data_IF_673836970398
#
_entry.id   IF_673836970398
#
_cell.length_a   1.000
_cell.length_b   1.000
_cell.length_c   1.000
_cell.angle_alpha   90.00
_cell.angle_beta   90.00
_cell.angle_gamma   90.00
#
_symmetry.space_group_name_H-M   'P 1'
#
loop_
_entity.id
_entity.type
_entity.pdbx_description
1 polymer ?
#
# COMPACT_ATOMS: atom_id res chain seq x y z
N UNK A 1 -25.85 30.97 -18.20
CA UNK A 1 -25.78 29.50 -17.75
C UNK A 1 -25.62 29.84 -16.24
N UNK A 2 -26.67 29.18 -15.86
CA UNK A 2 -26.87 29.26 -14.16
C UNK A 2 -26.87 27.95 -13.41
N UNK A 3 -26.67 27.10 -14.10
CA UNK A 3 -26.94 25.30 -13.50
C UNK A 3 -25.43 25.05 -13.96
N UNK A 4 -24.74 24.64 -12.93
CA UNK A 4 -23.72 23.72 -12.98
C UNK A 4 -23.92 21.99 -13.83
N UNK A 5 -23.50 21.61 -14.06
CA UNK A 5 -23.62 20.28 -14.86
C UNK A 5 -22.47 19.02 -14.60
N UNK A 6 -22.52 18.22 -13.85
CA UNK A 6 -21.66 16.99 -13.33
C UNK A 6 -22.05 15.85 -14.27
N UNK A 7 -21.64 15.24 -14.77
CA UNK A 7 -21.54 14.13 -15.39
C UNK A 7 -20.84 12.91 -14.80
N UNK A 8 -21.27 11.70 -14.73
CA UNK A 8 -20.18 10.57 -14.40
C UNK A 8 -19.96 10.17 -15.91
N UNK A 9 -18.92 9.14 -16.26
CA UNK A 9 -18.80 8.41 -17.16
C UNK A 9 -17.85 6.51 -16.29
N UNK A 10 -17.79 5.60 -16.77
CA UNK A 10 -17.40 4.67 -16.61
C UNK A 10 -15.62 5.10 -16.81
N UNK A 11 -15.67 5.41 -18.37
CA UNK A 11 -14.42 5.34 -19.05
C UNK A 11 -14.01 6.67 -19.03
N UNK A 12 -12.56 6.80 -18.92
CA UNK A 12 -12.05 8.17 -19.08
C UNK A 12 -12.06 8.01 -20.84
N UNK A 13 -12.06 7.49 -21.48
CA UNK A 13 -11.87 7.82 -22.88
C UNK A 13 -13.25 8.72 -23.47
N UNK A 14 -14.08 8.79 -22.47
CA UNK A 14 -15.51 9.43 -23.04
C UNK A 14 -15.68 10.56 -22.12
N UNK A 15 -14.40 11.19 -21.42
CA UNK A 15 -15.01 12.34 -20.53
C UNK A 15 -14.90 13.79 -21.57
N UNK A 16 -14.14 13.33 -22.89
CA UNK A 16 -14.22 14.69 -23.18
C UNK A 16 -15.28 14.99 -24.39
N UNK A 17 -15.66 13.98 -24.61
CA UNK A 17 -17.16 13.82 -25.49
C UNK A 17 -18.23 14.75 -24.19
N UNK A 18 -18.46 14.18 -23.10
CA UNK A 18 -19.17 14.45 -22.17
C UNK A 18 -18.61 16.14 -21.85
N UNK A 19 -17.88 16.58 -22.08
CA UNK A 19 -17.47 17.95 -21.84
C UNK A 19 -17.97 18.62 -22.88
N UNK A 20 -17.54 18.16 -24.37
CA UNK A 20 -18.18 19.15 -25.22
C UNK A 20 -19.53 18.75 -25.39
N UNK A 21 -20.25 17.90 -24.98
CA UNK A 21 -21.69 17.55 -24.67
C UNK A 21 -22.48 18.55 -24.09
N UNK A 22 -21.42 19.54 -23.44
CA UNK A 22 -21.66 20.63 -22.49
C UNK A 22 -21.65 20.28 -20.63
N UNK A 23 -21.43 19.21 -20.39
CA UNK A 23 -20.75 19.09 -18.71
C UNK A 23 -19.97 19.87 -18.67
N UNK A 24 -20.10 20.63 -17.04
CA UNK A 24 -19.08 21.40 -16.65
C UNK A 24 -17.76 20.50 -15.82
N UNK A 25 -17.58 19.33 -15.34
CA UNK A 25 -17.34 18.49 -14.75
C UNK A 25 -17.67 17.45 -15.09
N UNK A 26 -16.56 16.49 -15.85
CA UNK A 26 -16.96 14.70 -15.63
C UNK A 26 -16.20 13.85 -14.89
N UNK A 27 -16.42 13.22 -14.08
CA UNK A 27 -15.80 12.24 -13.20
C UNK A 27 -15.80 10.83 -13.66
N UNK A 28 -15.04 10.06 -14.25
CA UNK A 28 -14.18 9.43 -14.65
C UNK A 28 -14.51 7.68 -13.43
N UNK A 29 -15.14 6.64 -13.47
CA UNK A 29 -15.57 6.28 -12.36
C UNK A 29 -14.49 4.85 -12.49
N UNK A 30 -13.69 4.72 -13.19
CA UNK A 30 -12.49 3.86 -12.97
C UNK A 30 -11.14 5.01 -12.75
N UNK A 31 -11.11 5.88 -13.01
CA UNK A 31 -9.82 7.14 -12.18
C UNK A 31 -9.85 6.64 -10.86
N UNK A 32 -11.34 7.10 -10.82
CA UNK A 32 -11.12 7.56 -9.20
C UNK A 32 -11.41 6.35 -8.34
N UNK A 33 -11.43 5.14 -8.93
CA UNK A 33 -11.28 3.43 -8.14
C UNK A 33 -9.89 3.13 -8.17
N UNK A 34 -9.15 3.82 -9.08
CA UNK A 34 -7.84 3.66 -9.25
C UNK A 34 -7.23 4.25 -8.61
N UNK A 35 -7.43 5.92 -8.07
CA UNK A 35 -6.85 6.89 -7.22
C UNK A 35 -7.18 6.42 -5.86
N UNK A 36 -8.54 5.95 -5.42
CA UNK A 36 -8.50 5.09 -4.41
C UNK A 36 -7.86 3.73 -3.87
N UNK A 37 -7.34 3.17 -4.73
CA UNK A 37 -6.65 1.90 -4.85
C UNK A 37 -5.15 2.18 -4.10
N UNK A 38 -4.87 3.17 -5.26
CA UNK A 38 -3.01 3.55 -4.71
C UNK A 38 -3.17 4.17 -3.26
N UNK A 39 -4.40 4.76 -3.05
CA UNK A 39 -4.32 5.84 -1.81
C UNK A 39 -3.98 4.85 -0.39
N UNK A 40 -4.67 3.32 -0.59
CA UNK A 40 -4.82 2.63 0.41
C UNK A 40 -3.63 1.99 0.42
N UNK A 41 -2.56 1.51 -0.86
CA UNK A 41 -1.41 1.27 -0.88
C UNK A 41 -0.49 2.27 -0.33
N UNK A 42 -0.57 3.58 -0.81
CA UNK A 42 0.18 4.28 -0.18
C UNK A 42 0.22 4.69 1.42
N UNK A 43 -1.02 4.51 2.20
CA UNK A 43 -1.19 4.65 3.56
C UNK A 43 -0.38 3.09 4.18
N UNK A 44 -0.64 1.97 3.24
CA UNK A 44 0.01 0.57 4.17
C UNK A 44 1.62 1.07 4.45
N UNK A 45 1.93 1.70 3.05
CA UNK A 45 3.52 2.16 3.43
C UNK A 45 3.99 3.88 3.86
N UNK A 46 2.93 3.60 5.31
CA UNK A 46 2.97 5.03 6.31
C UNK A 46 3.44 6.41 5.30
N UNK A 47 2.92 6.48 4.19
CA UNK A 47 3.10 7.93 3.81
C UNK A 47 1.91 8.72 4.63
N UNK A 48 2.25 10.07 4.94
CA UNK A 48 1.28 11.04 5.88
C UNK A 48 0.14 10.87 5.14
N UNK A 49 -0.84 11.02 5.22
CA UNK A 49 -2.34 11.55 5.13
C UNK A 49 -2.38 12.95 4.10
N UNK A 50 -1.65 14.08 4.90
CA UNK A 50 -1.36 14.95 4.06
C UNK A 50 -1.38 15.00 2.61
N UNK A 51 0.26 14.16 2.42
CA UNK A 51 1.20 14.21 1.24
C UNK A 51 -0.01 13.26 0.35
N UNK A 52 -0.54 12.68 0.39
CA UNK A 52 -1.72 11.86 -0.22
C UNK A 52 -2.56 11.89 -1.10
N UNK A 53 -3.43 13.18 0.05
CA UNK A 53 -4.44 14.18 -0.23
C UNK A 53 -4.08 15.14 -0.77
N UNK A 54 -2.44 15.62 -0.82
CA UNK A 54 -2.23 16.87 -1.64
C UNK A 54 -1.74 15.97 -3.02
N UNK A 55 -1.39 15.06 -3.59
CA UNK A 55 -1.18 14.41 -4.64
C UNK A 55 -2.21 14.13 -5.29
N UNK A 56 -3.34 13.75 -4.53
CA UNK A 56 -5.00 13.60 -4.83
C UNK A 56 -5.62 14.87 -5.67
N UNK A 57 -5.62 15.40 -4.93
CA UNK A 57 -6.25 17.07 -4.97
C UNK A 57 -5.35 17.59 -6.84
N UNK A 58 -4.05 17.67 -6.59
CA UNK A 58 -3.65 17.70 -7.80
C UNK A 58 -3.86 17.04 -8.81
N UNK A 59 -4.24 15.87 -8.99
CA UNK A 59 -4.50 14.95 -9.88
C UNK A 59 -6.23 14.98 -10.22
N UNK A 60 -6.65 15.28 -9.45
CA UNK A 60 -8.16 15.47 -10.20
C UNK A 60 -8.61 17.24 -10.45
N UNK A 61 -7.48 18.18 -9.84
CA UNK A 61 -7.61 19.39 -10.35
C UNK A 61 -7.55 19.93 -12.26
N UNK A 62 -6.64 18.51 -12.70
CA UNK A 62 -6.38 18.68 -13.94
C UNK A 62 -7.48 18.00 -14.72
N UNK A 63 -8.87 17.65 -14.53
CA UNK A 63 -9.85 16.66 -14.90
C UNK A 63 -9.49 15.64 -15.31
N UNK A 64 -7.69 15.05 -14.02
CA UNK A 64 -7.30 13.62 -14.79
C UNK A 64 -6.64 13.85 -16.18
N UNK A 65 -6.15 14.93 -16.59
CA UNK A 65 -5.27 15.50 -17.98
C UNK A 65 -4.42 14.62 -18.02
N UNK A 66 -3.61 15.43 -16.95
CA UNK A 66 -1.92 14.52 -16.20
C UNK A 66 -2.17 13.16 -16.30
N UNK A 67 -3.31 12.57 -16.75
CA UNK A 67 -3.18 10.77 -16.93
C UNK A 67 -3.49 10.38 -18.15
N UNK A 68 -3.23 11.44 -19.09
CA UNK A 68 -3.78 11.40 -20.67
C UNK A 68 -2.51 11.22 -21.36
N UNK A 69 -1.66 11.92 -20.85
CA UNK A 69 0.01 11.15 -21.17
C UNK A 69 0.39 10.42 -20.44
N UNK A 70 0.76 9.30 -21.48
CA UNK A 70 1.06 7.47 -20.83
C UNK A 70 1.02 7.41 -19.76
N UNK A 71 0.68 6.44 -18.76
CA UNK A 71 0.86 6.03 -17.35
C UNK A 71 1.98 6.36 -16.73
N UNK A 72 3.14 5.88 -17.47
CA UNK A 72 4.10 6.68 -17.05
C UNK A 72 4.80 7.86 -16.27
N UNK A 73 3.79 9.07 -16.75
CA UNK A 73 4.19 10.27 -16.27
C UNK A 73 3.57 10.57 -15.06
N UNK A 74 2.38 10.22 -14.75
CA UNK A 74 1.57 9.84 -13.35
C UNK A 74 2.46 8.99 -12.55
N UNK A 75 3.33 7.76 -13.17
CA UNK A 75 3.95 6.76 -12.07
C UNK A 75 4.94 7.73 -11.85
N UNK A 76 5.87 8.29 -12.40
CA UNK A 76 7.04 9.38 -11.94
C UNK A 76 6.38 10.31 -10.62
N UNK A 77 5.42 10.75 -10.48
CA UNK A 77 4.88 11.56 -9.44
C UNK A 77 4.64 10.81 -8.17
N UNK A 78 3.85 9.56 -8.20
CA UNK A 78 3.88 8.60 -6.98
C UNK A 78 5.33 7.87 -6.44
N UNK A 79 6.28 7.80 -7.62
CA UNK A 79 7.76 7.16 -7.15
C UNK A 79 8.56 8.03 -6.73
N UNK A 80 8.09 9.80 -6.91
CA UNK A 80 9.23 10.71 -6.33
C UNK A 80 9.14 10.73 -4.85
N UNK A 81 7.84 10.64 -4.44
CA UNK A 81 7.77 10.65 -2.99
C UNK A 81 8.35 9.05 -1.88
N UNK A 82 8.62 8.15 -3.41
CA UNK A 82 8.96 7.35 -3.01
C UNK A 82 10.55 6.37 -2.69
N UNK A 83 11.06 7.71 -2.40
CA UNK A 83 12.92 8.03 -2.83
C UNK A 83 13.78 7.14 -2.77
N UNK A 84 14.46 5.99 -3.82
CA UNK A 84 14.66 4.70 -4.05
C UNK A 84 15.80 4.61 -3.41
N UNK A 85 16.38 5.77 -2.73
CA UNK A 85 17.83 5.34 -2.02
C UNK A 85 17.69 5.27 -0.68
N UNK A 86 16.50 5.50 -0.15
CA UNK A 86 16.03 5.62 1.23
C UNK A 86 15.95 3.95 2.14
N UNK A 87 16.18 4.38 3.68
CA UNK A 87 15.84 3.15 5.00
C UNK A 87 14.29 3.52 4.84
N UNK A 88 13.30 2.53 4.49
CA UNK A 88 11.82 2.58 4.89
C UNK A 88 11.61 2.25 6.44
N UNK A 89 10.37 2.90 6.83
CA UNK A 89 9.98 2.28 8.10
C UNK A 89 8.54 1.94 7.98
N UNK A 90 8.22 0.40 7.88
CA UNK A 90 7.05 0.19 7.81
C UNK A 90 6.25 -0.74 8.89
N UNK A 91 5.02 -0.64 8.91
CA UNK A 91 4.54 -1.12 10.29
C UNK A 91 3.57 -2.56 9.21
N UNK A 92 3.85 -3.94 10.12
CA UNK A 92 3.81 -4.79 9.62
C UNK A 92 2.81 -5.96 10.42
N UNK A 93 1.69 -6.51 10.52
CA UNK A 93 0.94 -7.41 11.48
C UNK A 93 1.49 -8.62 10.71
N UNK A 94 1.59 -9.40 12.46
CA UNK A 94 2.00 -10.80 11.99
C UNK A 94 0.65 -11.94 12.00
N UNK A 95 -0.38 -12.24 10.83
CA UNK A 95 -1.20 -12.42 10.58
C UNK A 95 -1.42 -13.96 11.05
N UNK A 96 -2.31 -14.82 11.36
CA UNK A 96 -2.90 -15.68 11.75
C UNK A 96 -2.63 -16.85 10.07
N UNK A 97 -2.23 -17.70 10.73
CA UNK A 97 -1.59 -18.72 9.50
C UNK A 97 -0.61 -18.28 8.61
N UNK A 98 0.32 -17.26 8.85
CA UNK A 98 1.45 -16.74 8.27
C UNK A 98 2.74 -17.13 8.41
N UNK A 99 3.68 -18.00 7.95
CA UNK A 99 5.26 -18.48 8.13
C UNK A 99 5.76 -17.71 9.74
N UNK A 100 5.72 -16.46 9.66
CA UNK A 100 6.07 -15.71 10.79
C UNK A 100 5.06 -15.66 11.69
N UNK A 101 3.46 -16.78 12.19
CA UNK A 101 3.31 -16.72 13.02
C UNK A 101 4.10 -17.96 14.28
N UNK A 102 4.66 -17.97 15.30
CA UNK A 102 4.96 -18.82 16.35
C UNK A 102 6.37 -19.22 15.77
N UNK A 103 6.91 -18.27 15.18
CA UNK A 103 8.74 -18.34 14.47
C UNK A 103 8.80 -16.93 15.83
N UNK A 104 10.45 -17.64 15.87
CA UNK A 104 11.45 -16.86 16.73
C UNK A 104 11.64 -15.63 15.25
N UNK A 105 12.51 -14.42 16.12
CA UNK A 105 13.56 -13.52 15.04
C UNK A 105 14.59 -14.14 14.53
N UNK A 106 14.95 -14.87 14.94
CA UNK A 106 16.04 -15.74 14.44
C UNK A 106 15.96 -16.90 13.50
N UNK A 107 14.92 -17.28 13.80
CA UNK A 107 14.29 -18.10 12.52
C UNK A 107 14.01 -17.63 11.75
N UNK A 108 13.24 -16.38 11.07
CA UNK A 108 12.84 -15.47 10.40
C UNK A 108 13.95 -14.79 9.80
N UNK A 109 15.52 -15.07 9.95
CA UNK A 109 16.34 -14.37 9.67
C UNK A 109 16.43 -12.84 8.83
N UNK A 110 15.46 -12.54 9.36
CA UNK A 110 14.97 -10.94 8.64
C UNK A 110 16.41 -10.02 8.44
N UNK A 111 16.75 -9.85 9.26
CA UNK A 111 18.29 -9.32 9.43
C UNK A 111 19.59 -9.80 8.43
N UNK A 112 19.71 -11.15 8.89
CA UNK A 112 20.70 -11.64 8.46
C UNK A 112 20.68 -11.99 6.79
N UNK A 113 19.33 -11.81 6.59
CA UNK A 113 18.57 -12.50 4.80
C UNK A 113 18.17 -11.10 4.04
N UNK A 114 17.52 -11.00 4.54
CA UNK A 114 16.73 -9.77 4.07
C UNK A 114 17.09 -8.35 4.79
N UNK A 115 17.85 -8.60 5.39
CA UNK A 115 18.65 -6.96 5.75
C UNK A 115 17.25 -5.66 6.39
N UNK A 116 16.55 -6.52 6.81
CA UNK A 116 15.22 -5.75 7.55
C UNK A 116 15.23 -6.00 9.03
N UNK A 117 15.67 -4.64 9.98
CA UNK A 117 15.28 -4.63 11.60
C UNK A 117 14.41 -4.81 12.04
N UNK A 118 13.46 -5.64 12.71
CA UNK A 118 12.57 -4.90 13.52
C UNK A 118 13.13 -3.83 14.91
N UNK A 119 12.33 -2.85 15.23
CA UNK A 119 12.68 -1.90 15.92
C UNK A 119 11.84 -1.85 16.63
N UNK A 120 10.54 -2.58 17.46
CA UNK A 120 9.20 -2.67 17.42
C UNK A 120 8.35 -3.52 17.62
N UNK A 121 7.92 -4.92 18.55
CA UNK A 121 6.89 -5.49 18.61
C UNK A 121 5.46 -4.92 19.50
N UNK A 122 4.63 -4.71 19.26
CA UNK A 122 3.60 -4.16 19.97
C UNK A 122 2.84 -5.57 19.73
N UNK A 123 2.51 -6.05 21.09
CA UNK A 123 1.38 -6.97 21.72
C UNK A 123 0.57 -6.46 22.68
N UNK A 124 -0.44 -6.53 22.75
CA UNK A 124 -1.37 -6.53 24.09
C UNK A 124 -1.15 -5.23 24.50
N UNK A 125 -1.47 -4.05 23.99
CA UNK A 125 -1.21 -2.92 24.81
C UNK A 125 0.40 -2.48 25.06
N UNK A 126 1.18 -3.11 24.89
CA UNK A 126 2.80 -3.58 25.32
C UNK A 126 3.71 -3.17 24.00
N UNK A 127 4.63 -2.58 24.90
CA UNK A 127 5.25 -1.68 23.09
C UNK A 127 6.96 -2.32 23.27
N UNK A 128 7.48 -3.17 23.08
CA UNK A 128 8.87 -4.05 22.86
C UNK A 128 9.72 -3.64 22.27
N UNK A 129 10.39 -2.56 22.46
CA UNK A 129 11.52 -2.44 21.90
C UNK A 129 12.54 -3.17 21.67
N UNK A 130 13.47 -3.20 20.42
CA UNK A 130 14.58 -3.80 20.18
C UNK A 130 14.61 -5.23 20.70
N UNK A 131 13.59 -5.91 20.26
CA UNK A 131 13.16 -7.40 20.57
C UNK A 131 14.30 -8.59 20.03
N UNK A 132 14.91 -8.96 21.39
CA UNK A 132 16.38 -10.00 21.02
C UNK A 132 15.65 -11.12 19.87
N UNK A 133 17.03 -12.04 19.59
CA UNK A 133 16.48 -12.66 18.09
C UNK A 133 15.71 -14.42 18.67
N UNK A 134 15.30 -14.49 19.81
CA UNK A 134 14.97 -15.26 20.43
C UNK A 134 13.49 -15.26 20.91
N UNK A 135 13.08 -13.84 20.71
CA UNK A 135 11.66 -13.30 20.33
C UNK A 135 11.09 -14.18 19.66
N UNK A 136 9.57 -15.06 20.32
CA UNK A 136 9.08 -15.24 19.22
C UNK A 136 7.42 -14.26 19.18
N UNK A 137 7.58 -14.13 17.85
CA UNK A 137 5.98 -13.53 17.15
C UNK A 137 4.62 -14.77 17.45
N UNK A 138 3.67 -14.21 17.54
CA UNK A 138 2.56 -14.13 17.57
C UNK A 138 1.38 -14.17 16.53
N UNK A 139 0.48 -14.49 16.17
CA UNK A 139 -0.47 -13.94 15.76
C UNK A 139 -1.01 -12.45 16.20
N UNK A 140 -1.20 -11.61 15.03
CA UNK A 140 -2.05 -10.48 16.21
C UNK A 140 -0.99 -9.40 16.22
N UNK A 141 0.32 -9.37 16.74
CA UNK A 141 1.74 -8.98 16.72
C UNK A 141 1.84 -7.80 15.73
N UNK A 142 2.01 -6.62 15.85
CA UNK A 142 2.49 -5.49 15.06
C UNK A 142 3.24 -4.75 14.92
N UNK A 143 4.54 -5.55 14.05
CA UNK A 143 5.96 -5.15 13.92
C UNK A 143 6.41 -3.53 13.30
N UNK A 144 7.06 -2.76 13.74
CA UNK A 144 7.80 -1.49 13.30
C UNK A 144 9.25 -2.21 12.41
N UNK A 145 9.40 -2.16 11.49
CA UNK A 145 10.39 -2.94 10.57
C UNK A 145 11.17 -1.86 10.00
N UNK A 146 12.32 -1.88 9.67
CA UNK A 146 13.12 -0.57 8.92
C UNK A 146 13.85 -1.51 7.81
N UNK A 147 14.00 -1.01 6.48
CA UNK A 147 14.99 -1.69 5.72
C UNK A 147 14.90 -0.67 4.20
N UNK A 148 15.30 -1.62 3.47
CA UNK A 148 15.14 -0.97 1.69
C UNK A 148 13.88 -1.14 1.44
N UNK A 149 13.21 0.03 0.39
CA UNK A 149 11.75 -0.83 -0.27
C UNK A 149 11.84 -2.40 -0.77
N UNK A 150 12.68 -2.57 -1.76
CA UNK A 150 12.97 -4.03 -2.18
C UNK A 150 13.25 -4.98 -1.51
N UNK A 151 13.61 -4.53 -0.22
CA UNK A 151 14.22 -5.85 0.95
C UNK A 151 12.71 -6.22 1.36
N UNK A 152 11.44 -5.51 1.78
CA UNK A 152 10.45 -5.73 2.16
C UNK A 152 9.55 -6.62 1.24
N UNK A 153 10.02 -6.22 -0.24
CA UNK A 153 9.16 -7.25 -1.21
C UNK A 153 9.72 -8.66 -1.20
N UNK A 154 11.36 -8.51 -0.77
CA UNK A 154 11.43 -10.07 -0.83
C UNK A 154 11.13 -10.81 0.32
N UNK A 155 10.89 -10.43 1.38
CA UNK A 155 9.80 -10.65 2.66
C UNK A 155 8.96 -11.00 3.04
N UNK A 156 8.16 -10.59 1.96
CA UNK A 156 6.50 -10.37 1.74
C UNK A 156 5.95 -11.43 2.48
N UNK A 157 6.56 -12.74 1.62
CA UNK A 157 6.01 -14.01 1.78
C UNK A 157 6.17 -14.66 3.46
N UNK A 158 6.59 -14.02 3.85
CA UNK A 158 6.90 -14.74 5.34
C UNK A 158 5.56 -14.44 6.30
N UNK A 159 4.83 -12.81 6.14
CA UNK A 159 3.77 -11.96 6.35
C UNK A 159 2.40 -12.35 5.72
N UNK A 160 2.55 -12.97 4.54
CA UNK A 160 1.16 -13.57 3.92
C UNK A 160 0.56 -14.83 4.74
N UNK A 161 -0.71 -14.79 4.77
CA UNK A 161 -1.46 -16.15 4.61
C UNK A 161 -0.55 -16.86 3.75
N UNK A 162 -0.60 -18.07 4.76
CA UNK A 162 -0.67 -19.30 3.83
C UNK A 162 -1.79 -20.02 3.39
N UNK A 163 -2.27 -19.87 2.24
CA UNK A 163 -3.55 -21.03 1.72
C UNK A 163 -2.54 -22.30 1.88
N UNK A 164 -3.69 -22.88 2.83
CA UNK A 164 -3.49 -24.67 2.61
C UNK A 164 -3.92 -24.49 1.28
N UNK A 165 -3.78 -25.29 0.40
CA UNK A 165 -4.54 -26.48 -0.47
C UNK A 165 -5.65 -26.98 0.21
N UNK A 166 -7.01 -26.56 -0.93
CA UNK A 166 -8.05 -26.78 -0.96
C UNK A 166 -8.14 -28.45 -0.82
N UNK A 167 -6.93 -29.27 -1.09
CA UNK A 167 -6.90 -30.60 -1.13
C UNK A 167 -6.32 -31.07 -0.01
N UNK A 168 -5.61 -30.05 0.64
CA UNK A 168 -5.61 -30.96 2.11
C UNK A 168 -6.07 -30.94 3.16
N UNK A 169 -7.72 -30.14 2.95
CA UNK A 169 -8.78 -29.44 3.92
C UNK A 169 -9.43 -31.15 4.60
N UNK A 170 -9.13 -32.39 3.96
CA UNK A 170 -10.30 -33.41 4.94
C UNK A 170 -9.23 -34.92 4.06
N UNK A 171 -8.66 -35.29 5.26
CA UNK A 171 -9.40 -36.64 5.70
C UNK A 171 -9.31 -36.61 7.16
N UNK A 172 -10.52 -36.52 7.65
CA UNK A 172 -10.83 -36.81 9.23
C UNK A 172 -11.54 -37.93 9.14
#
# INVERSE_FOLDING_TARGET
PTIEVIARTRYMSEAEFLKEAGADQVVPAEMETTVRLFSNVLKSYMIPQEEIEQHISELRKEDYQVLRGSIQEAHLMVLQGLDEEGLHTRAVMVKKGSYAAGKSLSELMLRNKYQITVLTVHRNNNNIGNPAGEFTLKAGDRLVMVGLAERFADAAEIFRESEMPEELKGEV
#
